data_IF_485486951625
#
_entry.id   IF_485486951625
#
_cell.length_a   1.000
_cell.length_b   1.000
_cell.length_c   1.000
_cell.angle_alpha   90.00
_cell.angle_beta   90.00
_cell.angle_gamma   90.00
#
_symmetry.space_group_name_H-M   'P 1'
#
loop_
_entity.id
_entity.type
_entity.pdbx_description
1 polymer ?
#
# COMPACT_ATOMS: atom_id res chain seq x y z
N UNK A 1 34.19 5.82 12.53
CA UNK A 1 34.04 4.98 11.36
C UNK A 1 32.49 5.40 11.07
N UNK A 2 32.16 6.70 10.12
CA UNK A 2 33.34 7.35 8.82
C UNK A 2 32.93 6.21 7.52
N UNK A 3 31.92 6.63 7.23
CA UNK A 3 31.34 6.25 5.80
C UNK A 3 31.96 5.52 4.42
N UNK A 4 31.54 4.23 4.53
CA UNK A 4 31.90 3.54 3.55
C UNK A 4 30.71 3.82 2.56
N UNK A 5 31.21 4.41 1.32
CA UNK A 5 30.86 4.19 0.00
C UNK A 5 29.51 4.71 -0.57
N UNK A 6 29.68 6.45 -1.05
CA UNK A 6 28.95 6.54 -2.09
C UNK A 6 28.94 5.64 -3.46
N UNK A 7 27.82 4.68 -3.62
CA UNK A 7 28.15 3.55 -4.69
C UNK A 7 26.91 2.60 -4.60
N UNK A 8 25.67 3.11 -4.79
CA UNK A 8 24.58 1.94 -4.75
C UNK A 8 23.31 2.38 -4.03
N UNK A 9 22.82 3.82 -4.67
CA UNK A 9 22.02 4.76 -3.72
C UNK A 9 21.17 3.77 -2.86
N UNK A 10 21.34 3.76 -1.31
CA UNK A 10 20.62 3.87 -0.32
C UNK A 10 20.31 5.28 0.00
N UNK A 11 18.85 5.59 0.10
CA UNK A 11 18.31 7.34 0.57
C UNK A 11 18.48 6.85 1.57
N UNK A 12 18.47 8.60 2.28
CA UNK A 12 18.53 8.16 3.90
C UNK A 12 17.19 8.24 4.44
N UNK A 13 17.05 7.49 5.70
CA UNK A 13 15.80 7.06 6.36
C UNK A 13 15.22 7.99 6.84
N UNK A 14 14.03 8.41 6.62
CA UNK A 14 13.31 10.07 7.42
C UNK A 14 12.31 8.91 8.31
N UNK A 15 11.85 9.80 9.24
CA UNK A 15 10.80 9.21 10.50
C UNK A 15 10.31 10.30 10.77
N UNK A 16 8.81 10.44 10.33
CA UNK A 16 8.09 11.54 10.07
C UNK A 16 7.17 11.23 11.24
N UNK A 17 6.71 12.34 12.42
CA UNK A 17 5.78 12.05 13.49
C UNK A 17 4.94 13.29 13.28
N UNK A 18 3.60 13.40 13.62
CA UNK A 18 2.69 14.25 14.42
C UNK A 18 2.96 15.20 15.15
N UNK A 19 3.76 16.19 15.21
CA UNK A 19 3.64 16.97 16.41
C UNK A 19 2.81 18.46 16.52
N UNK A 20 1.38 18.22 17.22
CA UNK A 20 0.41 19.03 17.10
C UNK A 20 0.43 19.97 15.74
N UNK A 21 1.03 20.93 15.30
CA UNK A 21 0.79 21.67 13.86
C UNK A 21 1.46 21.33 12.99
N UNK A 22 2.94 20.59 13.32
CA UNK A 22 3.92 20.46 12.74
C UNK A 22 3.77 18.95 12.39
N UNK A 23 4.70 18.36 10.93
CA UNK A 23 5.46 17.18 10.92
C UNK A 23 7.11 17.47 11.75
N UNK A 24 7.30 16.22 12.73
CA UNK A 24 8.15 16.61 12.76
C UNK A 24 9.36 15.28 11.76
N UNK A 25 10.34 15.70 11.57
CA UNK A 25 11.40 15.05 10.18
C UNK A 25 12.27 14.54 11.02
N UNK A 26 12.64 13.69 11.77
CA UNK A 26 13.72 12.60 11.96
C UNK A 26 14.76 12.12 10.96
N UNK A 27 16.30 12.39 10.96
CA UNK A 27 16.49 11.91 9.84
C UNK A 27 18.16 11.52 10.81
N UNK A 28 17.51 10.05 11.57
CA UNK A 28 18.72 9.35 12.63
C UNK A 28 20.49 9.39 12.11
N UNK A 29 19.93 8.85 10.75
CA UNK A 29 21.97 8.96 10.29
C UNK A 29 23.19 9.74 10.19
N UNK A 30 22.07 11.17 10.31
CA UNK A 30 22.98 12.16 10.57
C UNK A 30 22.42 13.04 11.90
N UNK A 31 21.80 12.44 12.91
CA UNK A 31 21.12 12.96 14.22
C UNK A 31 20.16 13.99 13.52
N UNK A 32 19.71 14.24 12.82
CA UNK A 32 19.16 15.39 12.47
C UNK A 32 17.61 15.38 12.95
N UNK A 33 16.94 16.79 13.08
CA UNK A 33 15.88 17.11 12.95
C UNK A 33 15.34 18.03 12.23
N UNK A 34 14.22 18.31 11.73
CA UNK A 34 13.84 19.17 10.73
C UNK A 34 12.43 19.03 10.96
N UNK A 35 11.58 20.03 10.62
CA UNK A 35 10.29 20.35 10.84
C UNK A 35 9.51 20.72 9.65
N UNK A 36 8.04 20.30 9.15
CA UNK A 36 7.35 20.71 7.54
C UNK A 36 5.73 21.36 8.45
N UNK A 37 5.25 21.59 7.20
CA UNK A 37 3.70 22.24 7.82
C UNK A 37 3.25 21.01 7.10
N UNK A 38 3.36 20.68 5.65
CA UNK A 38 2.46 19.56 5.43
C UNK A 38 3.53 18.19 5.51
N UNK A 39 3.05 16.90 5.22
CA UNK A 39 3.55 15.79 5.14
C UNK A 39 4.28 15.61 3.77
N UNK A 40 3.83 16.29 2.50
CA UNK A 40 4.34 16.02 1.81
C UNK A 40 5.64 16.96 1.09
N UNK A 41 6.06 17.84 1.72
CA UNK A 41 7.31 18.80 2.16
C UNK A 41 8.23 18.40 3.03
N UNK A 42 7.81 16.87 4.06
CA UNK A 42 9.38 16.16 4.94
C UNK A 42 10.46 16.47 3.99
N UNK A 43 10.29 15.13 2.94
CA UNK A 43 11.23 15.12 2.13
C UNK A 43 12.14 15.81 1.61
N UNK A 44 11.59 17.28 1.36
CA UNK A 44 12.44 18.47 0.90
C UNK A 44 13.13 19.02 2.16
N UNK A 45 12.23 19.25 3.10
CA UNK A 45 13.02 19.37 4.47
C UNK A 45 14.10 18.44 4.85
N UNK A 46 13.76 17.49 5.02
CA UNK A 46 15.08 16.23 5.11
C UNK A 46 16.26 16.95 4.29
N UNK A 47 16.06 16.92 3.06
CA UNK A 47 17.18 16.93 1.92
C UNK A 47 18.15 18.19 2.21
N UNK A 48 16.95 19.33 2.53
CA UNK A 48 17.67 20.77 2.84
C UNK A 48 18.84 20.49 4.03
N UNK A 49 18.08 19.91 4.89
CA UNK A 49 18.91 19.93 6.19
C UNK A 49 20.02 18.95 5.95
N UNK A 50 20.20 17.70 5.43
CA UNK A 50 21.26 16.54 4.91
C UNK A 50 22.49 17.65 4.14
N UNK A 51 21.99 18.13 3.02
CA UNK A 51 23.06 19.37 2.28
C UNK A 51 23.44 20.05 3.06
N UNK A 52 22.89 21.06 3.55
CA UNK A 52 23.68 21.95 4.55
C UNK A 52 24.42 21.24 5.28
N UNK A 53 24.10 20.25 6.26
CA UNK A 53 24.93 19.49 7.28
C UNK A 53 26.20 19.04 6.72
N UNK A 54 26.06 18.14 5.46
CA UNK A 54 27.20 17.56 5.01
C UNK A 54 28.13 18.45 4.23
N UNK A 55 27.03 19.94 3.35
CA UNK A 55 28.12 20.68 3.14
C UNK A 55 27.91 20.14 1.45
N UNK A 56 27.08 19.19 0.86
CA UNK A 56 26.91 18.93 -0.15
C UNK A 56 25.61 19.17 -1.27
N UNK A 57 25.73 19.15 -2.81
CA UNK A 57 24.65 19.46 -3.48
C UNK A 57 23.24 19.04 -3.07
N UNK A 58 22.16 19.30 -3.06
CA UNK A 58 20.64 19.03 -2.73
C UNK A 58 20.26 17.86 -3.21
N UNK A 59 21.08 17.71 -5.02
CA UNK A 59 20.45 16.53 -6.31
C UNK A 59 21.63 15.40 -5.35
N UNK A 60 22.58 15.40 -4.73
CA UNK A 60 23.01 13.92 -4.28
C UNK A 60 22.25 13.57 -3.19
N UNK A 61 21.64 14.15 -2.04
CA UNK A 61 20.77 13.68 -1.33
C UNK A 61 19.45 13.20 -1.57
N UNK A 62 19.41 11.78 -1.86
CA UNK A 62 18.55 10.94 -1.68
C UNK A 62 17.68 10.72 -0.28
N UNK A 63 16.17 11.01 -0.42
CA UNK A 63 15.41 10.23 0.96
C UNK A 63 14.34 9.40 0.92
N UNK A 64 13.73 8.30 2.24
CA UNK A 64 13.02 7.90 2.03
C UNK A 64 12.53 7.45 2.97
N UNK A 65 10.89 8.30 2.97
CA UNK A 65 10.19 8.28 4.29
C UNK A 65 9.75 7.23 4.94
N UNK A 66 10.41 6.35 5.96
CA UNK A 66 10.50 5.17 5.86
C UNK A 66 9.27 4.34 7.44
N UNK A 67 8.82 5.96 8.13
CA UNK A 67 7.84 5.72 9.14
C UNK A 67 7.17 7.24 9.06
N UNK A 68 5.70 7.30 9.11
CA UNK A 68 5.08 8.22 9.62
C UNK A 68 4.33 7.94 10.51
N UNK A 69 4.25 8.54 11.87
CA UNK A 69 3.64 7.98 13.19
C UNK A 69 2.82 9.52 12.96
N UNK A 70 1.70 8.81 13.88
CA UNK A 70 0.35 9.55 13.91
C UNK A 70 -0.13 8.88 15.25
N UNK A 71 0.16 9.88 16.56
CA UNK A 71 -0.44 9.58 17.79
C UNK A 71 -0.11 8.04 17.91
N UNK A 72 1.10 7.59 17.91
CA UNK A 72 1.64 6.16 18.12
C UNK A 72 0.93 4.93 17.12
N UNK A 73 0.37 5.53 15.79
CA UNK A 73 0.28 4.62 14.56
C UNK A 73 1.02 5.01 13.70
N UNK A 74 1.74 4.16 13.21
CA UNK A 74 2.82 3.86 12.40
C UNK A 74 1.48 3.73 11.14
N UNK A 75 1.50 4.34 10.14
CA UNK A 75 0.50 4.67 9.17
C UNK A 75 0.65 4.16 7.72
N UNK A 76 1.83 3.87 7.42
CA UNK A 76 2.81 2.71 6.62
C UNK A 76 2.40 1.71 6.87
N UNK A 77 2.04 0.61 8.22
CA UNK A 77 2.07 -0.10 8.29
C UNK A 77 0.39 -0.96 8.40
N UNK A 78 0.02 0.32 8.72
CA UNK A 78 -1.66 0.38 8.30
C UNK A 78 -1.68 0.31 6.97
N UNK A 79 -1.60 1.35 6.08
CA UNK A 79 -1.48 0.78 4.63
C UNK A 79 -1.13 -0.33 4.09
N UNK A 80 -0.35 -1.01 4.53
CA UNK A 80 0.25 -2.12 4.35
C UNK A 80 -0.78 -2.91 4.54
N UNK A 81 -1.35 -3.03 5.63
CA UNK A 81 -2.33 -4.08 6.22
C UNK A 81 -3.43 -4.14 4.95
N UNK A 82 -3.94 -2.85 4.92
CA UNK A 82 -4.95 -2.70 4.15
C UNK A 82 -5.47 -2.93 2.80
N UNK A 83 -3.59 -2.65 2.19
CA UNK A 83 -3.70 -3.01 0.86
C UNK A 83 -3.59 -4.64 1.09
N UNK A 84 -2.71 -5.63 1.93
CA UNK A 84 -3.18 -7.23 1.80
C UNK A 84 -4.68 -8.13 2.31
N UNK A 85 -5.43 -7.12 3.16
CA UNK A 85 -6.79 -6.97 3.14
C UNK A 85 -7.86 -6.96 2.12
N UNK A 86 -7.42 -5.72 1.02
CA UNK A 86 -8.35 -5.69 -0.23
C UNK A 86 -7.39 -7.01 -1.51
N UNK A 87 -6.07 -7.41 -1.16
CA UNK A 87 -5.98 -8.28 -2.19
C UNK A 87 -6.71 -9.62 -1.64
N UNK A 88 -6.45 -10.32 -0.52
CA UNK A 88 -7.30 -11.22 0.15
C UNK A 88 -8.51 -11.12 -0.22
N UNK A 89 -9.33 -10.39 -0.33
CA UNK A 89 -11.04 -10.01 -0.27
C UNK A 89 -11.26 -10.31 -2.10
N UNK A 90 -9.90 -9.79 -2.40
CA UNK A 90 -10.09 -9.53 -4.47
C UNK A 90 -10.28 -11.71 -4.78
N UNK A 91 -9.05 -12.14 -4.03
CA UNK A 91 -8.97 -13.30 -4.51
C UNK A 91 -9.99 -14.14 -4.14
N UNK A 92 -10.41 -13.84 -3.00
CA UNK A 92 -11.34 -14.92 -2.53
C UNK A 92 -13.14 -14.39 -3.27
N UNK A 93 -13.32 -13.16 -4.03
CA UNK A 93 -13.83 -12.87 -5.10
C UNK A 93 -14.05 -13.82 -6.10
N UNK A 94 -12.80 -13.70 -6.88
CA UNK A 94 -12.30 -14.34 -7.42
C UNK A 94 -12.65 -16.06 -7.44
N UNK A 95 -12.18 -16.67 -6.54
CA UNK A 95 -12.37 -17.80 -6.78
C UNK A 95 -14.26 -18.30 -6.48
N UNK A 96 -14.67 -17.51 -5.29
CA UNK A 96 -16.22 -17.51 -5.37
C UNK A 96 -16.83 -17.65 -6.46
N UNK A 97 -16.19 -16.48 -7.45
CA UNK A 97 -17.21 -16.30 -9.36
C UNK A 97 -16.79 -17.57 -10.12
N UNK A 98 -15.52 -18.03 -9.61
CA UNK A 98 -14.94 -19.07 -10.46
C UNK A 98 -15.57 -20.28 -10.16
N UNK A 99 -16.16 -20.73 -9.12
CA UNK A 99 -16.54 -21.70 -7.98
C UNK A 99 -18.59 -21.85 -8.67
N UNK A 100 -18.30 -20.64 -9.04
CA UNK A 100 -20.17 -20.38 -9.01
C UNK A 100 -20.52 -20.54 -10.37
N UNK A 101 -19.50 -20.43 -11.69
CA UNK A 101 -19.77 -20.80 -12.98
C UNK A 101 -18.85 -22.57 -12.89
N UNK A 102 -18.53 -22.99 -12.28
CA UNK A 102 -18.10 -24.36 -12.19
C UNK A 102 -19.32 -25.51 -11.82
N UNK A 103 -19.99 -24.88 -10.40
CA UNK A 103 -21.29 -25.74 -10.33
C UNK A 103 -22.42 -25.35 -11.33
N UNK A 104 -22.45 -23.80 -12.00
CA UNK A 104 -23.84 -23.90 -12.86
C UNK A 104 -23.29 -24.73 -14.42
N UNK A 105 -22.51 -24.83 -15.12
CA UNK A 105 -22.19 -25.44 -15.60
C UNK A 105 -22.07 -26.98 -15.36
N UNK A 106 -21.70 -27.30 -13.87
CA UNK A 106 -21.89 -28.61 -13.69
C UNK A 106 -23.03 -29.26 -13.68
N UNK A 107 -24.22 -28.16 -13.25
CA UNK A 107 -25.85 -28.28 -13.20
C UNK A 107 -26.29 -28.37 -14.77
N UNK A 108 -25.73 -27.91 -15.28
CA UNK A 108 -25.97 -27.61 -16.94
C UNK A 108 -25.59 -29.04 -17.53
N UNK A 109 -25.08 -29.60 -17.36
CA UNK A 109 -24.76 -30.79 -17.85
C UNK A 109 -25.24 -32.01 -17.47
N UNK A 110 -25.82 -31.62 -16.19
CA UNK A 110 -26.88 -32.81 -15.75
C UNK A 110 -28.06 -32.16 -16.09
N UNK A 111 -28.34 -31.70 -17.46
CA UNK A 111 -29.72 -31.29 -17.59
C UNK A 111 -30.60 -30.32 -16.92
N UNK A 112 -30.02 -29.76 -15.79
CA UNK A 112 -31.08 -28.77 -15.04
C UNK A 112 -31.06 -27.85 -15.65
N UNK A 113 -32.42 -27.32 -15.90
CA UNK A 113 -33.02 -25.90 -16.33
C UNK A 113 -32.59 -24.93 -15.91
N UNK A 114 -31.61 -23.92 -17.10
CA UNK A 114 -31.46 -22.56 -16.72
C UNK A 114 -31.93 -21.54 -15.93
N UNK A 115 -32.88 -21.66 -15.72
CA UNK A 115 -34.42 -21.08 -14.77
C UNK A 115 -33.71 -21.74 -13.03
N UNK A 116 -33.66 -22.99 -13.12
CA UNK A 116 -33.55 -23.45 -11.41
C UNK A 116 -32.20 -23.55 -11.28
N UNK A 117 -31.14 -23.41 -12.33
CA UNK A 117 -29.68 -23.32 -12.04
C UNK A 117 -30.02 -21.48 -11.12
N UNK A 118 -30.22 -21.14 -11.61
CA UNK A 118 -30.80 -19.71 -11.32
C UNK A 118 -31.20 -19.41 -10.00
N UNK A 119 -32.08 -20.03 -9.58
CA UNK A 119 -32.71 -20.26 -8.19
C UNK A 119 -32.04 -20.96 -7.41
N UNK A 120 -31.02 -21.88 -7.66
CA UNK A 120 -30.04 -23.00 -6.65
C UNK A 120 -28.76 -21.63 -6.48
N UNK A 121 -28.49 -20.97 -7.68
CA UNK A 121 -27.37 -20.06 -7.40
C UNK A 121 -27.78 -18.72 -6.72
N UNK A 122 -29.06 -18.82 -5.99
CA UNK A 122 -29.60 -17.49 -6.00
C UNK A 122 -29.27 -16.37 -6.77
N UNK A 123 -29.12 -16.49 -8.39
CA UNK A 123 -28.67 -15.19 -9.45
C UNK A 123 -30.23 -15.12 -10.06
N UNK A 124 -30.01 -14.13 -10.75
CA UNK A 124 -30.69 -13.69 -11.80
C UNK A 124 -30.92 -14.83 -13.48
N UNK A 125 -32.17 -15.43 -13.58
CA UNK A 125 -31.69 -15.78 -15.07
C UNK A 125 -30.96 -15.46 -15.96
N UNK A 126 -31.04 -14.01 -16.23
CA UNK A 126 -29.42 -13.34 -17.26
C UNK A 126 -28.57 -13.65 -16.75
N UNK A 127 -27.67 -13.97 -15.23
CA UNK A 127 -26.72 -14.05 -15.04
C UNK A 127 -26.57 -15.90 -15.22
N UNK A 128 -27.73 -16.58 -14.89
CA UNK A 128 -27.70 -17.61 -14.62
C UNK A 128 -27.05 -18.66 -16.31
N UNK A 129 -28.09 -17.78 -17.64
CA UNK A 129 -27.33 -17.88 -18.94
C UNK A 129 -26.08 -17.44 -19.37
N UNK A 130 -25.37 -16.27 -18.05
CA UNK A 130 -24.02 -16.10 -18.39
C UNK A 130 -22.88 -17.03 -18.19
N UNK A 131 -23.43 -17.98 -16.80
CA UNK A 131 -22.38 -18.55 -16.43
C UNK A 131 -22.37 -20.11 -16.74
N UNK A 132 -23.38 -20.50 -17.34
CA UNK A 132 -23.73 -22.05 -18.44
C UNK A 132 -23.47 -21.21 -19.32
N UNK A 133 -23.26 -20.22 -20.57
CA UNK A 133 -22.73 -20.39 -21.66
C UNK A 133 -20.97 -19.92 -21.46
#
# INVERSE_FOLDING_TARGET
MFLDYIGGMTAYRVEVTRDGKWWMVAIPEVDGLTQARRLEEAPLMARDYIAVSLDVPIEEVDVAVAVIDVDGINILDAITKLEAERAEAEAARDQVAEDTRRLAQTLAGKKIPVRDIGAILGVSHQRAHQLVG
#
